data_IF_018732812402
#
_entry.id   IF_018732812402
#
_cell.length_a   1.000
_cell.length_b   1.000
_cell.length_c   1.000
_cell.angle_alpha   90.00
_cell.angle_beta   90.00
_cell.angle_gamma   90.00
#
_symmetry.space_group_name_H-M   'P 1'
#
loop_
_entity.id
_entity.type
_entity.pdbx_description
1 polymer ?
#
# COMPACT_ATOMS: atom_id res chain seq x y z
N UNK A 1 -39.60 -31.13 -0.16
CA UNK A 1 -37.96 -30.49 -0.75
C UNK A 1 -38.17 -31.07 -2.19
N UNK A 2 -38.17 -29.84 -3.13
CA UNK A 2 -38.17 -30.14 -4.27
C UNK A 2 -36.91 -31.62 -4.58
N UNK A 3 -36.97 -31.73 -6.19
CA UNK A 3 -35.74 -32.78 -6.65
C UNK A 3 -34.32 -32.43 -6.15
N UNK A 4 -33.35 -33.02 -6.09
CA UNK A 4 -31.69 -32.06 -5.88
C UNK A 4 -31.51 -32.96 -7.18
N UNK A 5 -30.87 -32.20 -8.42
CA UNK A 5 -30.42 -33.10 -9.26
C UNK A 5 -29.13 -32.95 -8.56
N UNK A 6 -28.45 -32.48 -8.00
CA UNK A 6 -26.96 -32.12 -7.12
C UNK A 6 -26.55 -33.95 -7.13
N UNK A 7 -27.77 -34.32 -5.92
CA UNK A 7 -27.52 -35.41 -5.28
C UNK A 7 -27.87 -36.69 -6.66
N UNK A 8 -28.47 -36.74 -7.37
CA UNK A 8 -28.53 -37.50 -8.72
C UNK A 8 -27.22 -37.98 -9.12
N UNK A 9 -26.12 -37.22 -9.09
CA UNK A 9 -24.52 -37.27 -9.94
C UNK A 9 -24.07 -38.09 -9.51
N UNK A 10 -23.19 -39.15 -10.19
CA UNK A 10 -22.54 -39.92 -10.01
C UNK A 10 -21.56 -39.52 -9.08
N UNK A 11 -20.32 -40.55 -8.39
CA UNK A 11 -19.88 -39.83 -7.17
C UNK A 11 -18.51 -39.59 -7.71
N UNK A 12 -18.46 -39.72 -9.03
CA UNK A 12 -17.20 -39.08 -10.06
C UNK A 12 -17.69 -37.28 -10.41
N UNK A 13 -19.18 -37.16 -10.40
CA UNK A 13 -19.70 -35.73 -10.74
C UNK A 13 -19.54 -35.34 -9.44
N UNK A 14 -20.38 -35.81 -8.01
CA UNK A 14 -19.90 -35.03 -7.07
C UNK A 14 -18.81 -34.69 -6.85
N UNK A 15 -17.78 -35.79 -6.66
CA UNK A 15 -16.19 -35.15 -6.23
C UNK A 15 -15.54 -34.18 -7.24
N UNK A 16 -16.08 -34.05 -8.53
CA UNK A 16 -15.56 -32.63 -8.98
C UNK A 16 -16.43 -31.86 -8.99
N UNK A 17 -17.49 -31.52 -8.73
CA UNK A 17 -18.04 -30.96 -8.00
C UNK A 17 -17.50 -30.12 -6.50
N UNK A 18 -17.78 -30.98 -5.90
CA UNK A 18 -17.30 -30.56 -4.84
C UNK A 18 -15.71 -30.30 -4.30
N UNK A 19 -15.20 -30.56 -5.48
CA UNK A 19 -12.98 -30.11 -5.73
C UNK A 19 -13.64 -28.46 -6.22
N UNK A 20 -14.59 -28.46 -7.12
CA UNK A 20 -14.71 -27.45 -8.16
C UNK A 20 -15.07 -25.95 -6.63
N UNK A 21 -16.25 -26.60 -6.00
CA UNK A 21 -16.61 -25.72 -5.09
C UNK A 21 -15.53 -24.72 -3.63
N UNK A 22 -15.05 -26.12 -3.25
CA UNK A 22 -13.69 -25.82 -2.13
C UNK A 22 -12.30 -25.04 -2.81
N UNK A 23 -11.91 -25.42 -4.18
CA UNK A 23 -11.03 -24.39 -4.92
C UNK A 23 -11.67 -23.04 -4.99
N UNK A 24 -12.36 -22.84 -5.17
CA UNK A 24 -13.05 -21.09 -5.56
C UNK A 24 -13.30 -20.54 -3.79
N UNK A 25 -13.78 -21.42 -2.69
CA UNK A 25 -13.52 -20.83 -1.39
C UNK A 25 -12.17 -20.13 -0.98
N UNK A 26 -11.47 -21.72 -1.54
CA UNK A 26 -9.36 -21.32 -1.44
C UNK A 26 -9.03 -20.33 -1.89
N UNK A 27 -10.01 -19.90 -3.32
CA UNK A 27 -9.33 -18.98 -4.22
C UNK A 27 -9.59 -17.64 -3.53
N UNK A 28 -10.85 -17.95 -3.33
CA UNK A 28 -11.49 -16.52 -2.81
C UNK A 28 -10.51 -16.10 -1.31
N UNK A 29 -10.29 -16.73 -0.66
CA UNK A 29 -8.88 -16.42 0.85
C UNK A 29 -8.23 -15.94 0.05
N UNK A 30 -7.94 -16.10 -0.69
CA UNK A 30 -6.21 -16.13 -1.19
C UNK A 30 -6.35 -14.31 -1.90
N UNK A 31 -7.40 -14.13 -2.61
CA UNK A 31 -7.72 -12.66 -2.91
C UNK A 31 -7.60 -11.69 -1.47
N UNK A 32 -8.34 -12.62 -0.75
CA UNK A 32 -8.57 -11.20 0.67
C UNK A 32 -7.36 -11.36 1.46
N UNK A 33 -6.70 -12.30 1.09
CA UNK A 33 -5.06 -11.72 1.49
C UNK A 33 -4.62 -10.99 0.93
N UNK A 34 -4.35 -11.46 -0.46
CA UNK A 34 -3.75 -10.15 -1.89
C UNK A 34 -4.23 -8.85 -1.62
N UNK A 35 -5.68 -8.28 -0.97
CA UNK A 35 -6.71 -7.61 -0.74
C UNK A 35 -5.28 -6.50 0.22
N UNK A 36 -5.24 -7.22 1.24
CA UNK A 36 -4.41 -6.88 2.18
C UNK A 36 -2.66 -6.22 1.78
N UNK A 37 -2.46 -6.67 1.27
CA UNK A 37 -1.05 -6.35 0.86
C UNK A 37 -1.01 -5.41 -0.24
N UNK A 38 -2.35 -5.35 -1.04
CA UNK A 38 -2.50 -4.12 -1.44
C UNK A 38 -2.90 -2.53 -1.69
N UNK A 39 -3.92 -2.50 0.08
CA UNK A 39 -4.71 -1.38 0.01
C UNK A 39 -4.81 -1.67 1.56
N UNK A 40 -4.74 -2.37 2.32
CA UNK A 40 -4.68 -2.65 3.99
C UNK A 40 -2.88 -1.56 4.33
N UNK A 41 -3.80 -0.59 5.40
CA UNK A 41 -2.83 -0.54 7.00
C UNK A 41 -1.88 -1.29 7.59
N UNK A 42 -0.63 -0.97 7.76
CA UNK A 42 -0.14 -1.65 8.80
C UNK A 42 -0.80 -2.18 10.14
N UNK A 43 -0.56 -3.44 9.96
CA UNK A 43 -1.18 -4.23 11.18
C UNK A 43 -2.69 -4.67 10.77
N UNK A 44 -3.73 -4.22 9.79
CA UNK A 44 -4.53 -4.24 9.48
C UNK A 44 -4.99 -5.13 8.83
N UNK A 45 -5.53 -6.42 9.28
CA UNK A 45 -6.47 -7.10 8.17
C UNK A 45 -7.06 -6.95 6.82
N UNK A 46 -7.30 -6.25 6.65
CA UNK A 46 -8.35 -5.83 5.40
C UNK A 46 -8.09 -4.16 5.40
N UNK A 47 -8.60 -3.18 4.30
CA UNK A 47 -8.66 -2.29 4.04
C UNK A 47 -9.85 -1.76 4.85
N UNK A 48 -9.57 -0.54 5.87
CA UNK A 48 -10.91 0.15 6.37
C UNK A 48 -11.56 1.17 5.09
N UNK A 49 -12.51 1.65 5.85
CA UNK A 49 -12.91 2.92 4.59
C UNK A 49 -12.82 3.89 4.05
N UNK A 50 -11.70 4.59 5.06
CA UNK A 50 -10.94 5.43 4.72
C UNK A 50 -10.32 4.94 3.61
N UNK A 51 -8.98 3.85 3.56
CA UNK A 51 -8.28 3.44 2.88
C UNK A 51 -9.42 3.20 1.41
N UNK A 52 -10.00 2.82 1.56
CA UNK A 52 -10.88 2.42 0.39
C UNK A 52 -11.23 3.84 -0.29
N UNK A 53 -12.11 4.96 0.59
CA UNK A 53 -12.58 5.86 -0.12
C UNK A 53 -11.17 6.81 -1.03
N UNK A 54 -9.71 6.81 0.15
CA UNK A 54 -8.73 7.17 -0.59
C UNK A 54 -8.48 6.42 -1.80
N UNK A 55 -8.43 5.20 -2.08
CA UNK A 55 -8.18 4.39 -3.09
C UNK A 55 -9.12 4.56 -4.44
N UNK A 56 -10.21 4.70 -3.71
CA UNK A 56 -11.53 4.62 -5.32
C UNK A 56 -12.07 6.23 -5.65
N UNK A 57 -12.53 7.27 -4.50
CA UNK A 57 -12.43 8.52 -4.51
C UNK A 57 -11.35 9.16 -4.85
N UNK A 58 -10.33 9.20 -4.27
CA UNK A 58 -9.22 9.92 -4.09
C UNK A 58 -9.37 10.67 -2.89
N UNK A 59 -8.20 11.55 -2.48
CA UNK A 59 -8.22 12.47 -1.74
C UNK A 59 -7.78 13.81 -2.54
N UNK A 60 -7.97 15.01 -2.70
CA UNK A 60 -8.09 16.03 -3.03
C UNK A 60 -6.97 16.85 -2.64
N UNK A 61 -6.30 16.06 -1.98
CA UNK A 61 -5.29 16.69 -0.86
C UNK A 61 -4.02 16.55 -1.19
N UNK A 62 -3.55 16.01 -2.21
CA UNK A 62 -2.17 15.77 -2.25
C UNK A 62 -1.79 15.14 -3.57
N UNK A 63 -0.99 16.06 -4.09
CA UNK A 63 -0.10 15.64 -5.39
C UNK A 63 0.46 14.06 -5.33
N UNK A 64 0.54 13.37 -6.72
CA UNK A 64 1.21 12.52 -6.86
C UNK A 64 2.81 11.81 -6.08
N UNK A 65 3.75 12.74 -6.26
CA UNK A 65 4.26 13.16 -5.46
C UNK A 65 4.61 12.81 -3.29
N UNK A 66 3.63 13.97 -3.28
CA UNK A 66 2.98 13.39 -2.10
C UNK A 66 2.93 12.45 -1.40
N UNK A 67 1.78 11.83 -1.90
CA UNK A 67 0.96 10.60 -1.95
C UNK A 67 2.25 9.61 -1.25
N UNK A 68 3.20 9.64 -2.73
CA UNK A 68 4.63 8.49 -2.78
C UNK A 68 5.25 8.79 -1.48
N UNK A 69 5.97 10.01 -1.30
CA UNK A 69 6.57 10.61 -0.14
C UNK A 69 5.95 10.10 1.47
N UNK A 70 4.49 10.22 0.86
CA UNK A 70 4.19 10.40 2.98
C UNK A 70 3.28 8.78 3.03
N UNK A 71 3.07 7.92 2.07
CA UNK A 71 3.03 6.76 2.20
C UNK A 71 4.35 5.98 3.09
N UNK A 72 3.59 4.73 3.93
CA UNK A 72 4.42 3.64 4.41
C UNK A 72 6.01 3.11 3.22
N UNK A 73 6.70 3.08 3.77
CA UNK A 73 7.97 2.76 3.13
C UNK A 73 7.44 1.21 3.05
N UNK A 74 6.78 0.23 3.51
CA UNK A 74 6.62 -1.21 3.52
C UNK A 74 5.73 -1.53 1.96
N UNK A 75 5.42 -0.15 1.44
CA UNK A 75 4.29 -0.18 0.54
C UNK A 75 5.29 -0.39 -0.69
N UNK A 76 4.65 -1.29 -1.40
CA UNK A 76 5.72 -1.76 -3.17
C UNK A 76 6.12 -0.21 -3.46
N UNK A 77 7.55 -0.48 -3.82
CA UNK A 77 8.10 0.55 -4.11
C UNK A 77 8.21 0.65 -6.12
N UNK A 78 7.19 1.74 -6.31
CA UNK A 78 6.65 2.10 -7.56
C UNK A 78 6.01 3.23 -7.53
N UNK A 79 5.32 3.58 -8.74
CA UNK A 79 4.46 4.65 -8.88
C UNK A 79 3.08 4.61 -8.32
N UNK A 80 2.44 3.56 -7.55
CA UNK A 80 1.19 3.70 -6.83
C UNK A 80 1.60 3.00 -5.45
N UNK A 81 2.79 2.89 -5.14
CA UNK A 81 2.97 2.34 -3.58
C UNK A 81 3.72 3.60 -2.75
N UNK A 82 4.67 3.32 -2.29
CA UNK A 82 5.57 4.10 -1.47
C UNK A 82 6.75 4.63 -2.64
N UNK A 83 7.54 5.70 -2.44
CA UNK A 83 8.84 6.09 -3.03
C UNK A 83 9.50 6.29 -1.63
N UNK A 84 9.11 6.13 -0.46
CA UNK A 84 10.25 6.44 0.80
C UNK A 84 11.55 5.64 0.97
N UNK A 85 11.27 4.47 0.29
CA UNK A 85 12.77 3.63 0.28
C UNK A 85 14.25 4.20 -0.65
N UNK A 86 13.41 5.46 -1.78
CA UNK A 86 14.48 6.13 -2.36
C UNK A 86 15.50 7.22 -0.95
N UNK A 87 14.86 7.32 -0.16
CA UNK A 87 15.40 7.91 1.16
C UNK A 87 16.75 6.99 1.98
N UNK A 88 16.16 5.94 2.13
CA UNK A 88 16.71 4.86 2.60
C UNK A 88 17.45 3.71 2.41
N UNK A 89 16.75 2.51 2.25
CA UNK A 89 17.27 0.98 1.58
C UNK A 89 17.53 1.21 0.08
N UNK A 90 16.83 2.11 -0.55
CA UNK A 90 17.27 2.21 -2.22
C UNK A 90 17.98 3.80 -2.78
N UNK A 91 18.44 4.58 -1.55
CA UNK A 91 19.45 5.62 -1.67
C UNK A 91 20.52 5.43 -2.55
N UNK A 92 20.83 6.26 -2.85
CA UNK A 92 22.40 6.52 -3.81
C UNK A 92 23.28 6.32 -2.76
N UNK A 93 24.12 5.93 -3.57
CA UNK A 93 25.64 4.73 -1.98
C UNK A 93 25.32 4.00 -1.19
N UNK A 94 24.03 3.94 -0.78
CA UNK A 94 23.59 3.43 0.43
C UNK A 94 23.85 3.73 1.50
N UNK A 95 23.15 3.00 2.44
CA UNK A 95 22.81 4.04 4.19
C UNK A 95 24.52 3.71 4.49
N UNK A 96 25.35 2.49 4.19
CA UNK A 96 26.61 2.61 4.95
C UNK A 96 27.76 3.64 4.79
N UNK A 97 27.40 4.32 3.77
CA UNK A 97 28.11 5.07 2.98
C UNK A 97 27.60 6.77 3.91
N UNK A 98 26.20 6.41 3.79
CA UNK A 98 25.50 8.08 4.83
C UNK A 98 26.12 7.72 5.89
N UNK A 99 26.34 6.49 6.54
CA UNK A 99 26.70 6.45 7.89
C UNK A 99 28.39 7.07 8.41
N UNK A 100 29.09 6.44 6.85
CA UNK A 100 30.59 6.76 6.92
C UNK A 100 30.73 8.48 6.85
N UNK A 101 29.84 8.72 5.80
CA UNK A 101 29.83 10.43 5.61
C UNK A 101 29.75 11.26 7.04
N UNK A 102 28.41 10.85 7.36
CA UNK A 102 28.20 11.07 8.96
C UNK A 102 29.08 11.23 10.04
N UNK A 103 30.14 10.33 10.27
CA UNK A 103 31.03 9.59 11.15
C UNK A 103 32.13 10.72 10.95
N UNK A 104 32.27 11.16 9.81
CA UNK A 104 33.34 12.09 9.10
C UNK A 104 32.79 13.90 9.33
N UNK A 105 31.73 14.10 9.07
CA UNK A 105 31.36 15.25 9.26
C UNK A 105 30.76 15.53 11.02
N UNK A 106 30.75 14.91 11.96
CA UNK A 106 30.97 15.19 13.29
C UNK A 106 32.35 14.89 13.44
N UNK A 107 33.16 14.34 13.02
CA UNK A 107 34.54 14.08 13.45
C UNK A 107 35.02 15.88 13.20
N UNK A 108 34.76 16.46 12.02
CA UNK A 108 35.25 17.73 11.28
C UNK A 108 34.70 18.68 12.39
N UNK A 109 33.45 18.57 13.37
CA UNK A 109 32.72 19.31 14.06
C UNK A 109 33.45 19.87 15.44
N UNK A 110 34.11 18.41 15.65
CA UNK A 110 34.52 18.37 17.11
C UNK A 110 35.72 18.65 16.96
N UNK A 111 36.42 18.74 15.47
CA UNK A 111 37.73 19.25 15.61
C UNK A 111 37.75 21.17 15.38
N UNK A 112 36.88 21.09 15.37
CA UNK A 112 36.65 23.06 15.19
C UNK A 112 35.90 23.21 16.70
N UNK A 113 35.22 22.85 17.03
CA UNK A 113 34.77 22.87 18.54
C UNK A 113 35.67 22.45 19.49
N UNK A 114 36.76 21.66 19.54
CA UNK A 114 37.87 21.27 20.93
C UNK A 114 39.32 21.53 20.04
N UNK A 115 39.14 22.29 19.47
CA UNK A 115 40.36 22.50 18.63
C UNK A 115 41.93 22.85 19.80
N UNK A 116 41.65 23.70 20.80
CA UNK A 116 42.31 24.12 22.05
C UNK A 116 42.42 22.87 23.18
N UNK A 117 41.30 21.61 23.14
CA UNK A 117 42.04 20.65 23.74
C UNK A 117 41.70 18.94 23.45
N UNK A 118 43.49 19.00 23.13
CA UNK A 118 43.46 17.95 22.44
C UNK A 118 43.17 16.89 23.16
N UNK A 119 43.15 16.21 24.25
CA UNK A 119 42.46 15.01 24.95
C UNK A 119 41.13 15.44 25.07
N UNK A 120 39.97 16.17 24.72
CA UNK A 120 38.48 15.65 25.28
C UNK A 120 38.42 15.55 23.33
N UNK A 121 38.75 16.16 22.25
CA UNK A 121 39.24 16.37 21.13
C UNK A 121 39.73 14.37 20.56
N UNK A 122 40.21 14.32 21.12
CA UNK A 122 40.95 12.23 21.23
C UNK A 122 39.44 11.46 21.76
N UNK A 123 38.79 11.88 22.88
CA UNK A 123 37.67 11.35 23.40
C UNK A 123 36.64 10.80 22.36
N UNK A 124 36.36 12.33 22.38
CA UNK A 124 35.01 12.39 21.18
C UNK A 124 35.34 11.85 20.00
N UNK A 125 36.48 11.81 18.79
CA UNK A 125 36.59 11.51 17.52
C UNK A 125 36.59 9.70 18.15
N UNK A 126 37.02 9.24 19.38
CA UNK A 126 36.84 7.80 19.92
C UNK A 126 35.11 7.28 20.00
N UNK A 127 34.59 8.66 20.56
CA UNK A 127 33.06 7.98 20.73
C UNK A 127 32.75 7.81 19.20
N UNK A 128 32.48 8.72 18.37
CA UNK A 128 32.15 8.98 17.31
C UNK A 128 32.17 7.80 16.16
N UNK A 129 33.49 6.95 16.63
CA UNK A 129 34.04 5.90 15.98
C UNK A 129 33.38 4.83 15.56
N UNK A 130 32.84 4.45 17.03
CA UNK A 130 32.13 3.49 17.81
C UNK A 130 30.63 4.12 18.18
N UNK A 131 30.06 4.70 18.30
CA UNK A 131 28.79 5.57 18.38
C UNK A 131 27.82 4.28 17.66
N UNK A 132 27.23 3.87 17.98
CA UNK A 132 26.22 2.98 17.22
C UNK A 132 24.84 4.02 16.64
N UNK A 133 24.23 5.31 17.71
CA UNK A 133 22.86 6.37 17.65
C UNK A 133 23.42 7.03 16.35
N UNK A 134 25.23 6.78 15.32
CA UNK A 134 25.08 7.74 14.37
C UNK A 134 23.71 7.04 13.06
N UNK A 135 23.69 5.62 13.08
CA UNK A 135 23.09 5.30 12.17
C UNK A 135 21.41 6.10 12.38
N UNK A 136 20.99 5.74 13.93
CA UNK A 136 20.01 6.92 13.93
C UNK A 136 19.43 8.32 13.72
N UNK A 137 21.21 9.08 13.79
CA UNK A 137 21.01 10.51 13.25
C UNK A 137 20.76 10.64 12.14
N UNK A 138 21.71 9.65 11.01
CA UNK A 138 21.52 9.71 9.28
C UNK A 138 20.24 9.28 9.00
N UNK A 139 19.23 8.59 9.70
CA UNK A 139 17.73 8.38 9.88
C UNK A 139 17.21 9.35 9.73
N UNK A 140 17.69 10.31 10.72
CA UNK A 140 16.72 11.82 10.91
C UNK A 140 17.50 12.95 10.06
N UNK A 141 18.30 12.66 9.50
CA UNK A 141 18.66 13.80 8.29
C UNK A 141 18.01 13.49 7.26
N UNK A 142 17.91 12.09 6.65
CA UNK A 142 17.50 11.59 5.53
C UNK A 142 15.79 11.98 5.66
N UNK A 143 15.06 11.86 6.72
CA UNK A 143 13.69 12.22 6.97
C UNK A 143 13.61 13.83 6.97
N UNK A 144 14.50 14.53 7.48
CA UNK A 144 14.35 15.66 6.99
C UNK A 144 14.42 16.08 5.65
N UNK A 145 14.85 15.54 4.90
CA UNK A 145 15.31 15.81 3.71
C UNK A 145 14.12 15.75 3.05
N UNK A 146 13.42 14.52 3.12
CA UNK A 146 12.24 14.22 2.70
C UNK A 146 11.00 15.57 3.47
N UNK A 147 10.80 15.67 4.77
CA UNK A 147 10.26 16.98 5.05
C UNK A 147 10.55 17.81 4.50
N UNK A 148 11.54 18.39 4.38
CA UNK A 148 12.06 19.80 3.72
C UNK A 148 11.06 19.74 1.99
N UNK A 149 10.98 18.48 1.46
CA UNK A 149 11.43 18.65 -0.09
C UNK A 149 9.13 18.57 -0.01
N UNK A 150 8.86 18.03 0.67
CA UNK A 150 7.22 18.15 1.19
C UNK A 150 6.76 19.29 1.62
N UNK A 151 7.39 20.52 2.04
CA UNK A 151 7.21 21.65 2.48
C UNK A 151 7.57 22.49 1.60
N UNK A 152 8.09 22.69 0.48
CA UNK A 152 8.65 23.04 -0.80
C UNK A 152 7.08 22.43 -1.76
N UNK A 153 6.99 21.29 -1.61
CA UNK A 153 5.60 21.08 -2.69
C UNK A 153 4.33 21.67 -2.19
N UNK A 154 4.06 21.16 -0.49
CA UNK A 154 2.40 22.19 -0.01
C UNK A 154 2.80 23.65 0.13
N UNK A 155 4.21 24.51 -0.28
CA UNK A 155 4.45 25.94 -0.63
C UNK A 155 4.03 26.17 -1.65
N UNK A 156 3.93 25.80 -2.67
CA UNK A 156 3.73 25.87 -4.27
C UNK A 156 4.78 25.40 -5.17
N UNK A 157 5.63 24.82 -4.43
CA UNK A 157 6.37 24.07 -5.69
C UNK A 157 7.44 25.11 -6.22
N UNK A 158 7.15 26.22 -6.22
CA UNK A 158 8.05 27.78 -6.78
C UNK A 158 9.53 27.38 -7.64
N UNK A 159 9.36 27.81 -8.50
CA UNK A 159 10.88 27.74 -9.55
C UNK A 159 11.86 28.11 -8.79
N UNK A 160 11.81 29.17 -8.06
CA UNK A 160 13.07 30.10 -7.78
C UNK A 160 13.91 29.04 -6.82
N UNK A 161 13.01 28.34 -5.86
CA UNK A 161 14.06 27.59 -4.97
C UNK A 161 14.43 26.57 -5.39
N UNK A 162 14.05 25.87 -6.92
CA UNK A 162 14.32 24.71 -7.52
C UNK A 162 15.68 25.03 -8.02
N UNK A 163 15.73 25.95 -8.89
CA UNK A 163 17.38 26.98 -9.93
C UNK A 163 17.98 27.67 -8.89
N UNK A 164 18.07 27.93 -7.82
CA UNK A 164 18.31 28.40 -7.13
C UNK A 164 18.79 27.88 -5.71
N UNK A 165 18.99 26.54 -5.84
CA UNK A 165 19.08 25.26 -4.46
C UNK A 165 20.10 25.49 -3.90
N UNK A 166 21.07 26.12 -4.68
CA UNK A 166 22.89 25.56 -4.56
C UNK A 166 23.04 26.97 -3.81
N UNK A 167 22.20 28.06 -4.66
CA UNK A 167 22.65 29.50 -3.13
C UNK A 167 21.55 30.00 -2.17
N UNK A 168 20.58 29.87 -2.36
CA UNK A 168 19.30 29.88 -1.88
C UNK A 168 18.24 29.03 -1.40
N UNK A 169 17.70 28.31 -2.27
CA UNK A 169 16.98 27.44 -1.91
C UNK A 169 16.11 27.27 -0.83
N UNK A 170 15.46 26.65 -0.63
CA UNK A 170 14.01 26.12 -0.12
C UNK A 170 14.06 26.70 1.37
N UNK A 171 13.38 27.88 1.69
CA UNK A 171 13.97 28.56 3.29
C UNK A 171 13.44 28.06 4.67
N UNK A 172 13.80 27.16 5.10
CA UNK A 172 13.67 26.25 6.64
C UNK A 172 13.39 27.42 7.84
N UNK A 173 12.03 27.92 7.84
CA UNK A 173 11.53 28.49 8.74
C UNK A 173 10.84 28.08 9.62
N UNK A 174 10.09 28.75 11.07
CA UNK A 174 9.53 28.21 11.97
C UNK A 174 9.51 26.38 12.61
N UNK A 175 8.84 25.83 12.57
CA UNK A 175 8.85 24.18 12.77
C UNK A 175 10.04 23.66 11.71
N UNK A 176 10.25 23.83 10.14
CA UNK A 176 11.79 23.21 9.96
C UNK A 176 13.01 23.94 10.58
N UNK A 177 13.19 25.11 11.05
CA UNK A 177 14.38 25.59 12.05
C UNK A 177 15.15 24.57 12.73
N UNK A 178 14.48 23.12 13.06
CA UNK A 178 14.89 22.97 14.26
C UNK A 178 15.25 21.29 13.17
N UNK A 179 14.79 20.76 11.64
CA UNK A 179 14.63 20.21 10.75
C UNK A 179 16.20 19.29 11.01
N UNK A 180 16.47 18.19 11.23
CA UNK A 180 17.77 17.70 10.98
C UNK A 180 17.67 17.75 9.49
N UNK A 181 18.83 17.70 8.55
CA UNK A 181 19.10 17.43 7.37
C UNK A 181 20.40 17.27 7.06
N UNK A 182 20.66 16.68 6.06
CA UNK A 182 22.26 16.02 5.29
C UNK A 182 22.89 17.41 5.30
N UNK A 183 24.35 17.66 6.03
CA UNK A 183 24.84 18.64 5.75
C UNK A 183 25.13 19.17 4.12
N UNK A 184 25.38 18.33 3.17
CA UNK A 184 25.59 18.70 1.53
C UNK A 184 23.82 18.90 1.41
N UNK A 185 22.66 19.14 2.15
CA UNK A 185 21.49 19.35 1.30
C UNK A 185 21.21 20.07 2.18
N UNK A 186 21.45 21.14 3.16
CA UNK A 186 21.79 22.22 3.02
C UNK A 186 22.51 23.29 3.05
N UNK A 187 22.07 24.73 2.65
CA UNK A 187 23.10 25.67 2.90
C UNK A 187 22.41 26.83 3.90
N UNK A 188 23.56 27.19 4.63
CA UNK A 188 23.18 28.48 5.41
C UNK A 188 23.73 29.60 4.94
N UNK A 189 23.29 30.29 5.72
CA UNK A 189 23.56 32.08 5.39
C UNK A 189 24.93 32.15 6.10
N UNK A 190 26.09 33.28 5.17
CA UNK A 190 27.10 33.46 5.63
C UNK A 190 27.04 33.98 7.18
N UNK A 191 25.98 34.42 7.87
CA UNK A 191 25.51 35.38 8.97
C UNK A 191 25.32 34.01 10.00
N UNK A 192 25.09 32.83 9.47
CA UNK A 192 24.10 31.89 10.10
C UNK A 192 22.99 32.13 10.33
N UNK A 193 22.38 32.55 10.28
CA UNK A 193 20.34 32.96 10.69
C UNK A 193 19.77 32.46 10.29
N UNK A 194 19.97 32.04 9.16
CA UNK A 194 18.83 30.86 8.21
C UNK A 194 19.59 30.04 7.41
N UNK A 195 18.32 29.33 7.42
CA UNK A 195 19.04 27.87 6.54
C UNK A 195 17.74 27.70 5.65
N UNK A 196 18.59 27.40 4.63
CA UNK A 196 17.82 26.75 3.06
C UNK A 196 18.05 24.83 2.93
N UNK A 197 16.83 24.45 2.49
CA UNK A 197 17.01 23.14 1.89
C UNK A 197 17.40 23.60 0.27
N UNK A 198 18.14 22.48 -0.31
CA UNK A 198 18.99 22.52 -1.48
C UNK A 198 17.84 21.23 -2.22
N UNK A 199 16.97 21.76 -2.62
CA UNK A 199 15.55 20.97 -2.60
C UNK A 199 16.23 20.29 -4.75
N UNK A 200 17.17 21.29 -5.06
CA UNK A 200 17.46 20.25 -6.56
C UNK A 200 18.75 19.16 -6.24
N UNK A 201 19.15 19.63 -5.53
CA UNK A 201 20.34 18.28 -4.82
C UNK A 201 19.81 16.61 -4.29
N UNK A 202 18.40 17.08 -3.59
CA UNK A 202 17.79 15.98 -2.70
C UNK A 202 16.71 15.36 -4.03
N UNK A 203 16.33 16.07 -4.97
CA UNK A 203 16.08 15.67 -6.19
C UNK A 203 16.23 14.66 -7.10
N UNK A 204 17.94 15.08 -7.22
CA UNK A 204 19.07 14.52 -8.31
C UNK A 204 19.40 13.21 -7.45
N UNK A 205 19.71 13.12 -5.87
CA UNK A 205 20.28 11.98 -5.05
C UNK A 205 19.05 11.26 -5.05
N UNK A 206 17.82 12.02 -4.90
CA UNK A 206 17.33 10.63 -4.35
C UNK A 206 15.87 9.90 -5.59
N UNK A 207 15.56 10.92 -5.98
CA UNK A 207 14.70 11.00 -7.63
C UNK A 207 15.39 10.04 -8.64
N UNK A 208 16.13 11.37 -9.41
CA UNK A 208 17.00 11.13 -10.78
C UNK A 208 17.61 9.90 -11.23
N UNK A 209 18.33 9.38 -9.80
CA UNK A 209 19.29 8.00 -9.98
C UNK A 209 18.25 6.79 -10.47
N UNK A 210 17.01 6.62 -10.86
CA UNK A 210 16.23 5.80 -11.20
C UNK A 210 15.36 6.30 -12.53
N UNK A 211 14.87 8.02 -12.35
CA UNK A 211 14.27 8.31 -13.14
C UNK A 211 14.84 9.22 -13.85
N UNK A 212 16.31 8.97 -14.24
CA UNK A 212 16.92 9.41 -15.51
C UNK A 212 16.48 8.87 -16.48
N UNK A 213 16.19 9.78 -17.78
CA UNK A 213 15.83 8.95 -19.40
C UNK A 213 16.88 7.73 -19.39
N UNK A 214 18.18 7.73 -18.95
CA UNK A 214 19.11 7.31 -19.62
C UNK A 214 19.33 6.13 -18.31
N UNK A 215 18.93 5.91 -17.11
CA UNK A 215 18.94 5.09 -16.18
C UNK A 215 18.30 3.44 -16.79
N UNK A 216 17.46 3.20 -17.45
CA UNK A 216 16.90 2.51 -17.97
C UNK A 216 15.97 1.41 -16.96
N UNK A 217 15.79 0.58 -17.32
CA UNK A 217 14.17 0.10 -16.59
C UNK A 217 12.78 0.68 -16.33
N UNK A 218 11.51 0.61 -15.82
CA UNK A 218 10.60 0.83 -16.16
C UNK A 218 10.22 2.72 -15.36
N UNK A 219 11.04 2.99 -14.44
CA UNK A 219 11.47 4.35 -14.13
C UNK A 219 11.72 5.40 -14.58
N UNK A 220 12.41 4.60 -15.57
CA UNK A 220 13.26 6.14 -16.85
C UNK A 220 12.50 6.76 -17.42
N UNK A 221 11.01 5.63 -17.71
CA UNK A 221 10.03 6.21 -18.82
C UNK A 221 9.14 7.14 -17.97
N UNK A 222 9.15 7.54 -16.84
CA UNK A 222 9.04 9.14 -15.84
C UNK A 222 10.04 9.58 -15.40
N UNK A 223 10.71 10.55 -16.63
CA UNK A 223 12.07 11.22 -16.73
C UNK A 223 11.41 12.48 -15.67
N UNK A 224 12.87 12.65 -14.52
CA UNK A 224 12.63 13.57 -13.58
C UNK A 224 14.13 14.57 -13.49
N UNK A 225 13.78 15.09 -14.67
CA UNK A 225 15.09 15.38 -15.46
C UNK A 225 15.50 16.80 -15.02
N UNK A 226 14.25 17.40 -15.73
CA UNK A 226 14.14 19.14 -15.15
C UNK A 226 13.45 19.35 -13.49
N UNK A 227 13.04 20.71 -13.58
CA UNK A 227 11.85 21.48 -12.88
C UNK A 227 10.52 21.02 -13.08
N UNK A 228 10.20 21.01 -14.74
CA UNK A 228 9.09 20.78 -15.46
C UNK A 228 8.62 19.26 -15.30
N UNK A 229 9.54 18.38 -16.08
CA UNK A 229 8.84 17.04 -15.97
C UNK A 229 9.15 16.53 -14.02
N UNK A 230 9.68 17.06 -13.20
CA UNK A 230 9.43 17.39 -11.89
C UNK A 230 7.99 17.74 -11.07
N UNK A 231 7.64 19.03 -11.46
CA UNK A 231 6.44 20.15 -11.69
C UNK A 231 4.80 19.34 -11.66
N UNK A 232 4.94 18.68 -13.13
CA UNK A 232 4.03 17.51 -13.29
C UNK A 232 3.12 16.77 -12.11
N UNK A 233 4.36 15.66 -11.21
CA UNK A 233 3.74 15.36 -10.52
C UNK A 233 3.40 15.96 -8.97
N UNK A 234 3.79 17.42 -9.17
CA UNK A 234 3.21 18.02 -7.51
C UNK A 234 2.38 18.68 -7.77
N UNK A 235 1.36 19.48 -8.88
CA UNK A 235 -0.25 19.30 -9.20
C UNK A 235 -0.80 18.91 -8.02
N UNK A 236 -1.92 18.86 -7.47
CA UNK A 236 -2.45 18.05 -6.64
C UNK A 236 -3.13 17.02 -7.95
N UNK A 237 -3.43 16.25 -7.88
CA UNK A 237 -4.01 14.88 -8.56
C UNK A 237 -5.69 15.51 -8.50
N UNK A 238 -5.97 15.70 -9.64
CA UNK A 238 -7.49 15.60 -9.90
C UNK A 238 -8.02 14.81 -8.70
N UNK A 239 -8.17 13.44 -8.82
CA UNK A 239 -8.42 12.58 -7.91
C UNK A 239 -6.97 11.50 -7.18
N UNK A 240 -6.78 11.28 -6.28
CA UNK A 240 -5.32 10.72 -6.01
C UNK A 240 -5.81 8.95 -6.03
N UNK A 241 -7.11 8.71 -6.69
CA UNK A 241 -7.87 7.23 -6.98
C UNK A 241 -6.80 6.42 -7.95
N UNK A 242 -6.66 5.48 -8.12
CA UNK A 242 -6.49 4.47 -8.60
C UNK A 242 -6.61 4.86 -9.94
N UNK A 243 -5.47 4.54 -10.99
CA UNK A 243 -5.93 5.32 -12.53
C UNK A 243 -7.04 4.48 -13.55
N UNK A 244 -7.39 5.72 -14.33
CA UNK A 244 -8.55 4.87 -15.17
C UNK A 244 -8.08 3.40 -15.78
N UNK A 245 -6.90 3.55 -16.30
CA UNK A 245 -6.37 2.20 -16.94
C UNK A 245 -6.64 1.63 -16.49
N UNK A 246 -5.71 1.23 -14.48
CA UNK A 246 -6.08 0.38 -13.91
C UNK A 246 -7.48 -0.10 -13.25
N UNK A 247 -8.13 1.03 -13.04
CA UNK A 247 -9.81 0.62 -12.97
C UNK A 247 -10.33 -0.21 -13.97
N UNK A 248 -10.27 0.47 -15.18
CA UNK A 248 -10.88 -0.53 -16.62
C UNK A 248 -10.25 -1.73 -16.57
N UNK A 249 -8.89 -2.18 -16.53
CA UNK A 249 -8.43 -3.50 -16.13
C UNK A 249 -8.67 -4.25 -15.13
N UNK A 250 -8.69 -3.55 -14.25
CA UNK A 250 -9.85 -4.64 -13.34
C UNK A 250 -10.78 -5.04 -12.98
N UNK A 251 -11.55 -4.02 -13.35
CA UNK A 251 -12.93 -3.84 -14.23
C UNK A 251 -13.34 -5.34 -14.60
N UNK A 252 -12.44 -5.17 -16.05
CA UNK A 252 -12.64 -6.53 -16.67
C UNK A 252 -12.34 -7.67 -16.27
N UNK A 253 -11.19 -7.92 -15.71
CA UNK A 253 -10.62 -9.21 -15.11
C UNK A 253 -12.07 -9.35 -13.84
N UNK A 254 -12.02 -9.12 -13.02
CA UNK A 254 -12.97 -9.23 -12.15
C UNK A 254 -14.30 -9.55 -12.81
N UNK A 255 -14.62 -8.66 -13.45
CA UNK A 255 -16.15 -8.53 -14.12
C UNK A 255 -16.67 -9.93 -14.82
N UNK A 256 -15.37 -10.61 -15.45
CA UNK A 256 -15.57 -11.41 -16.66
C UNK A 256 -14.96 -12.89 -15.75
N UNK A 257 -14.19 -12.62 -14.79
CA UNK A 257 -13.58 -13.97 -14.11
C UNK A 257 -14.88 -14.06 -12.86
N UNK A 258 -15.47 -12.91 -12.21
CA UNK A 258 -16.43 -13.39 -11.41
C UNK A 258 -17.78 -13.75 -11.86
N UNK A 259 -17.79 -13.13 -13.25
CA UNK A 259 -19.16 -13.94 -13.34
C UNK A 259 -19.24 -15.59 -14.16
N UNK A 260 -18.21 -15.91 -14.78
CA UNK A 260 -18.01 -16.93 -14.65
C UNK A 260 -18.04 -18.19 -13.05
N UNK A 261 -17.21 -17.58 -12.24
CA UNK A 261 -16.73 -18.78 -10.72
C UNK A 261 -18.22 -18.46 -10.43
N UNK A 262 -18.98 -16.86 -9.91
CA UNK A 262 -20.53 -17.04 -9.05
C UNK A 262 -21.19 -17.29 -10.07
N UNK A 263 -21.07 -17.39 -11.51
CA UNK A 263 -22.25 -17.99 -11.95
C UNK A 263 -22.01 -19.20 -11.71
N UNK A 264 -21.49 -19.96 -11.89
CA UNK A 264 -21.44 -21.84 -11.91
C UNK A 264 -21.68 -22.25 -10.20
N UNK A 265 -21.02 -21.67 -9.09
CA UNK A 265 -21.56 -21.99 -7.33
C UNK A 265 -23.12 -21.70 -7.25
N UNK A 266 -23.53 -20.37 -7.98
CA UNK A 266 -25.25 -19.95 -8.18
C UNK A 266 -25.85 -21.28 -8.73
N UNK A 267 -25.26 -21.37 -10.03
CA UNK A 267 -26.37 -22.52 -10.80
C UNK A 267 -25.73 -23.99 -9.92
N UNK A 268 -25.10 -24.29 -9.02
CA UNK A 268 -24.67 -25.55 -8.27
C UNK A 268 -25.90 -25.66 -6.91
N UNK A 269 -26.03 -24.43 -6.69
CA UNK A 269 -26.94 -24.19 -5.59
C UNK A 269 -28.59 -24.12 -5.86
N UNK A 270 -28.78 -23.70 -7.07
CA UNK A 270 -30.00 -23.66 -7.93
C UNK A 270 -30.68 -25.35 -8.52
N UNK A 271 -29.63 -25.91 -8.80
CA UNK A 271 -29.63 -27.62 -8.64
C UNK A 271 -29.85 -28.25 -7.68
N UNK A 272 -29.92 -27.72 -6.44
CA UNK A 272 -30.29 -28.12 -5.17
C UNK A 272 -31.93 -28.42 -5.03
N UNK A 273 -32.12 -29.54 -4.08
CA UNK A 273 -33.59 -29.53 -3.54
C UNK A 273 -33.79 -28.62 -2.75
N UNK A 274 -33.53 -27.54 -2.25
CA UNK A 274 -33.91 -26.30 -1.73
C UNK A 274 -35.24 -26.00 -2.17
N UNK A 275 -35.98 -24.89 -0.96
CA UNK A 275 -37.34 -24.31 -1.11
C UNK A 275 -36.86 -23.23 -3.00
N UNK A 276 -37.60 -23.57 -3.87
CA UNK A 276 -37.34 -22.26 -4.96
C UNK A 276 -37.01 -20.69 -4.34
N UNK A 277 -37.96 -20.46 -3.45
CA UNK A 277 -37.56 -19.27 -2.87
C UNK A 277 -35.99 -18.96 -2.49
N UNK A 278 -35.31 -19.62 -1.76
CA UNK A 278 -34.19 -19.48 -1.38
C UNK A 278 -33.08 -19.55 -2.15
N UNK A 279 -33.17 -20.72 -3.92
CA UNK A 279 -32.44 -20.74 -4.81
C UNK A 279 -32.68 -18.77 -5.05
N UNK A 280 -33.78 -18.66 -5.72
CA UNK A 280 -34.18 -17.76 -6.53
C UNK A 280 -33.30 -16.42 -5.85
N UNK A 281 -32.70 -15.64 -4.74
CA UNK A 281 -32.17 -15.32 -3.61
C UNK A 281 -30.89 -15.25 -3.37
N UNK A 282 -30.66 -16.76 -3.10
CA UNK A 282 -28.92 -16.74 -3.07
C UNK A 282 -28.65 -16.90 -3.89
N UNK A 283 -28.68 -18.02 -5.30
CA UNK A 283 -28.22 -18.38 -6.21
C UNK A 283 -27.63 -17.01 -7.19
N UNK A 284 -28.62 -16.27 -7.49
CA UNK A 284 -27.88 -14.93 -8.26
C UNK A 284 -27.03 -14.10 -7.28
N UNK A 285 -27.22 -13.95 -5.89
CA UNK A 285 -26.81 -13.08 -5.20
C UNK A 285 -25.51 -12.90 -5.50
N UNK A 286 -24.59 -13.14 -5.66
CA UNK A 286 -23.16 -13.10 -5.52
C UNK A 286 -23.16 -12.62 -6.86
N UNK A 287 -23.75 -12.87 -8.05
CA UNK A 287 -23.26 -11.92 -9.17
C UNK A 287 -24.18 -10.97 -9.44
N UNK A 288 -25.00 -11.04 -9.23
CA UNK A 288 -25.63 -9.63 -8.78
C UNK A 288 -24.88 -8.29 -8.34
N UNK A 289 -24.58 -8.82 -6.93
CA UNK A 289 -23.65 -7.74 -5.98
C UNK A 289 -22.66 -7.63 -6.66
N UNK A 290 -21.73 -8.43 -7.01
CA UNK A 290 -20.33 -8.07 -7.51
C UNK A 290 -20.70 -7.17 -8.76
N UNK A 291 -21.70 -7.15 -9.52
CA UNK A 291 -21.89 -6.09 -10.50
C UNK A 291 -22.25 -4.71 -9.84
N UNK A 292 -23.18 -4.51 -9.34
CA UNK A 292 -23.08 -3.17 -8.26
C UNK A 292 -21.79 -2.46 -7.46
N UNK A 293 -21.25 -3.31 -6.63
CA UNK A 293 -20.06 -3.36 -6.02
C UNK A 293 -19.25 -2.40 -7.62
N UNK A 294 -18.60 -3.40 -8.32
CA UNK A 294 -17.70 -2.98 -9.59
C UNK A 294 -18.49 -1.86 -10.04
N UNK A 295 -20.13 -1.46 -10.25
CA UNK A 295 -20.44 0.30 -10.51
C UNK A 295 -20.45 0.79 -9.28
N UNK A 296 -20.05 0.98 -7.89
CA UNK A 296 -19.55 1.65 -7.20
C UNK A 296 -17.64 1.86 -7.16
N UNK A 297 -17.22 1.15 -8.11
CA UNK A 297 -15.78 1.66 -7.73
C UNK A 297 -15.50 3.08 -9.01
N UNK A 298 -16.78 2.60 -9.89
CA UNK A 298 -16.89 3.64 -10.94
C UNK A 298 -17.49 4.86 -10.60
N UNK A 299 -18.37 5.07 -9.92
CA UNK A 299 -19.58 6.09 -8.74
C UNK A 299 -18.46 6.54 -8.35
N UNK A 300 -17.58 6.17 -7.42
CA UNK A 300 -17.29 6.55 -6.20
C UNK A 300 -16.19 7.88 -7.08
N UNK A 301 -16.25 7.80 -8.25
CA UNK A 301 -15.76 8.96 -9.03
C UNK A 301 -15.82 10.42 -9.07
N UNK A 302 -17.58 9.75 -8.73
CA UNK A 302 -18.38 11.83 -8.40
C UNK A 302 -17.84 12.44 -7.24
N UNK A 303 -18.62 13.41 -7.99
CA UNK A 303 -18.23 14.33 -7.02
C UNK A 303 -18.56 14.67 -5.91
N UNK A 304 -18.04 15.09 -3.92
CA UNK A 304 -18.84 14.59 -2.93
C UNK A 304 -20.04 15.38 -2.85
N UNK A 305 -20.92 15.08 -2.32
CA UNK A 305 -21.01 13.71 -1.59
C UNK A 305 -21.23 12.38 -1.99
N UNK A 306 -21.51 12.43 -3.29
CA UNK A 306 -21.68 11.04 -4.23
C UNK A 306 -20.60 10.46 -3.69
N UNK A 307 -19.28 10.48 -4.24
CA UNK A 307 -17.97 9.87 -4.60
C UNK A 307 -18.33 8.64 -3.21
N UNK A 308 -17.49 9.55 -2.42
CA UNK A 308 -16.97 9.15 -1.27
C UNK A 308 -17.92 8.13 -0.45
N UNK A 309 -19.52 8.30 -0.51
CA UNK A 309 -20.82 7.34 -0.19
C UNK A 309 -20.62 5.72 -1.40
N UNK A 310 -20.33 6.12 -2.57
CA UNK A 310 -19.93 4.68 -3.15
C UNK A 310 -18.96 4.36 -2.95
N UNK A 311 -17.66 5.03 -2.26
CA UNK A 311 -16.38 4.48 -2.16
C UNK A 311 -16.66 3.42 -0.75
N UNK A 312 -17.27 4.24 0.32
CA UNK A 312 -17.34 3.66 1.26
C UNK A 312 -18.37 2.37 1.09
N UNK A 313 -19.11 2.03 0.65
CA UNK A 313 -20.45 0.87 0.02
C UNK A 313 -19.32 -0.27 -0.53
N UNK A 314 -17.68 -0.05 -1.03
CA UNK A 314 -17.76 -1.45 -1.66
C UNK A 314 -17.38 -2.20 -0.80
N UNK A 315 -16.78 -2.24 0.21
CA UNK A 315 -15.92 -3.04 1.66
C UNK A 315 -17.35 -3.95 1.94
N UNK A 316 -18.37 -3.57 1.97
CA UNK A 316 -19.87 -3.46 2.71
C UNK A 316 -20.22 -4.60 1.31
N UNK A 317 -20.19 -4.15 0.18
CA UNK A 317 -20.83 -5.30 -1.10
C UNK A 317 -19.78 -6.13 -0.98
N UNK A 318 -18.66 -6.09 -1.25
CA UNK A 318 -17.51 -7.47 -1.06
C UNK A 318 -17.95 -8.27 -0.18
N UNK A 319 -18.33 -7.89 1.14
CA UNK A 319 -18.53 -8.69 2.38
C UNK A 319 -19.67 -9.37 1.96
N UNK A 320 -20.84 -8.59 1.19
CA UNK A 320 -21.90 -9.63 0.62
C UNK A 320 -21.92 -10.21 -0.04
N UNK A 321 -20.99 -9.83 -0.71
CA UNK A 321 -20.72 -11.38 -1.96
C UNK A 321 -19.95 -12.21 -1.16
N UNK A 322 -19.07 -12.15 -0.24
CA UNK A 322 -18.75 -13.64 0.16
C UNK A 322 -19.70 -14.25 0.94
N UNK A 323 -20.58 -13.64 1.46
CA UNK A 323 -21.57 -14.38 2.62
C UNK A 323 -22.22 -15.21 1.09
N UNK A 324 -23.28 -14.67 0.28
CA UNK A 324 -23.47 -14.96 -0.85
C UNK A 324 -22.56 -16.60 -1.34
N UNK A 325 -21.38 -16.04 -2.08
CA UNK A 325 -20.51 -16.95 -2.56
C UNK A 325 -20.29 -18.30 -1.16
N UNK A 326 -19.84 -17.71 -0.06
CA UNK A 326 -19.94 -18.81 0.99
C UNK A 326 -21.07 -19.85 0.99
N UNK A 327 -22.17 -18.78 0.92
CA UNK A 327 -23.91 -19.65 1.00
C UNK A 327 -24.07 -20.61 0.08
N UNK A 328 -23.87 -20.06 -1.29
CA UNK A 328 -23.93 -21.36 -2.36
C UNK A 328 -22.96 -22.18 -2.16
N UNK A 329 -21.69 -22.16 -1.68
CA UNK A 329 -20.44 -23.21 -1.65
C UNK A 329 -21.17 -24.26 -0.47
N UNK A 330 -21.19 -23.93 0.58
CA UNK A 330 -22.02 -24.82 2.38
C UNK A 330 -23.32 -25.29 1.43
N UNK A 331 -24.17 -24.88 0.85
CA UNK A 331 -25.74 -25.06 0.71
C UNK A 331 -25.31 -26.19 0.38
N UNK A 332 -24.93 -25.69 -1.66
CA UNK A 332 -24.80 -26.89 -2.42
C UNK A 332 -24.20 -28.58 -2.25
N UNK A 333 -22.75 -28.05 -1.40
CA UNK A 333 -21.79 -29.12 -0.97
C UNK A 333 -22.80 -29.68 0.39
N UNK A 334 -24.00 -29.32 1.08
CA UNK A 334 -24.74 -29.87 2.11
C UNK A 334 -25.63 -31.13 1.67
N UNK A 335 -26.40 -30.44 0.39
CA UNK A 335 -27.44 -30.95 -0.27
C UNK A 335 -26.41 -32.22 -1.11
N UNK A 336 -25.90 -31.82 -1.68
CA UNK A 336 -25.31 -33.02 -2.95
C UNK A 336 -24.70 -34.61 -1.71
N UNK A 337 -24.25 -34.59 -0.83
CA UNK A 337 -23.88 -35.59 0.12
C UNK A 337 -25.08 -35.77 1.02
N UNK A 338 -25.46 -37.94 0.98
CA UNK A 338 -26.32 -37.72 2.23
C UNK A 338 -25.64 -37.78 3.77
N UNK A 339 -26.86 -38.48 4.60
CA UNK A 339 -26.65 -38.72 6.15
C UNK A 339 -25.18 -38.42 6.23
N UNK A 340 -24.35 -39.65 5.64
CA UNK A 340 -23.12 -40.40 5.49
C UNK A 340 -21.74 -39.52 5.25
N UNK A 341 -22.23 -39.13 3.79
CA UNK A 341 -21.40 -37.78 3.12
C UNK A 341 -21.48 -36.53 3.84
N UNK A 342 -22.35 -36.13 4.58
CA UNK A 342 -22.56 -34.71 5.34
C UNK A 342 -21.45 -34.99 6.42
N UNK A 343 -21.88 -36.21 7.05
CA UNK A 343 -20.47 -36.50 8.33
C UNK A 343 -19.21 -36.18 7.93
N UNK A 344 -18.41 -36.39 6.54
CA UNK A 344 -17.35 -36.10 5.79
C UNK A 344 -16.96 -34.76 5.63
N UNK A 345 -18.60 -34.29 4.62
CA UNK A 345 -17.95 -32.65 4.98
C UNK A 345 -18.09 -31.72 5.80
N UNK A 346 -18.93 -32.18 6.92
CA UNK A 346 -18.60 -31.72 8.44
C UNK A 346 -17.38 -31.26 8.89
N UNK A 347 -16.69 -33.01 8.85
CA UNK A 347 -15.26 -33.33 9.65
C UNK A 347 -14.43 -31.88 8.32
N UNK A 348 -14.40 -32.17 7.49
CA UNK A 348 -13.28 -31.40 6.68
C UNK A 348 -13.86 -29.56 7.08
N UNK A 349 -14.73 -29.43 6.91
CA UNK A 349 -14.95 -27.53 7.41
C UNK A 349 -14.47 -27.81 8.85
N UNK A 350 -14.66 -28.46 9.73
CA UNK A 350 -14.10 -28.33 11.13
C UNK A 350 -12.52 -28.55 10.76
N UNK A 351 -12.12 -29.38 10.43
CA UNK A 351 -10.72 -29.67 9.93
C UNK A 351 -10.01 -28.25 9.52
N UNK A 352 -10.98 -28.02 8.17
CA UNK A 352 -10.06 -26.50 8.20
C UNK A 352 -10.25 -25.25 8.87
N UNK A 353 -11.68 -25.32 9.66
CA UNK A 353 -11.93 -23.99 10.44
C UNK A 353 -10.77 -23.96 11.77
N UNK A 354 -10.33 -25.36 11.77
CA UNK A 354 -9.12 -25.36 13.17
C UNK A 354 -8.03 -24.98 12.73
N UNK A 355 -7.50 -25.54 11.33
CA UNK A 355 -6.33 -25.08 10.84
C UNK A 355 -6.50 -23.63 10.06
N UNK A 356 -7.33 -23.05 10.33
CA UNK A 356 -7.34 -21.60 9.58
C UNK A 356 -7.27 -20.45 11.13
N UNK A 357 -7.96 -21.52 12.44
CA UNK A 357 -7.82 -20.99 13.50
C UNK A 357 -6.13 -20.53 13.37
N UNK A 358 -5.82 -21.87 13.74
CA UNK A 358 -4.01 -22.05 14.29
C UNK A 358 -3.67 -20.97 13.31
N UNK A 359 -3.73 -20.92 12.17
CA UNK A 359 -2.80 -19.82 10.90
C UNK A 359 -3.14 -18.55 11.56
N UNK A 360 -4.32 -18.10 11.88
CA UNK A 360 -4.88 -16.93 12.13
C UNK A 360 -3.81 -16.21 13.47
N UNK A 361 -3.90 -17.32 14.37
CA UNK A 361 -3.33 -17.05 15.96
C UNK A 361 -1.79 -16.90 15.73
N UNK A 362 -1.09 -18.18 15.08
CA UNK A 362 0.26 -18.69 15.10
C UNK A 362 0.82 -17.93 13.90
N UNK A 363 0.29 -17.55 13.26
CA UNK A 363 0.64 -16.16 12.29
C UNK A 363 0.07 -14.92 11.67
N UNK A 364 -1.07 -15.18 11.86
CA UNK A 364 -1.34 -13.89 10.94
C UNK A 364 -1.59 -12.63 12.24
N UNK A 365 -2.15 -13.24 13.38
CA UNK A 365 -1.93 -11.74 14.31
C UNK A 365 -0.23 -11.36 14.95
N UNK A 366 0.42 -12.34 14.96
CA UNK A 366 1.85 -11.80 14.86
C UNK A 366 2.50 -10.88 13.93
N UNK A 367 2.36 -11.37 12.84
CA UNK A 367 2.46 -11.00 11.22
C UNK A 367 1.92 -9.47 11.45
N UNK A 368 0.53 -9.35 11.65
CA UNK A 368 0.24 -7.79 11.63
C UNK A 368 0.65 -6.87 12.90
N UNK A 369 0.94 -7.63 14.06
CA UNK A 369 1.58 -6.84 15.44
C UNK A 369 2.73 -6.34 14.47
N UNK A 370 4.05 -6.66 14.47
CA UNK A 370 4.95 -6.59 13.43
C UNK A 370 5.19 -5.78 12.83
N UNK A 371 4.19 -5.43 11.51
CA UNK A 371 3.85 -4.85 10.50
C UNK A 371 3.61 -3.60 11.57
N UNK A 372 2.71 -3.51 12.16
CA UNK A 372 2.18 -2.33 12.88
C UNK A 372 3.24 -1.98 13.53
N UNK A 373 4.04 -2.61 14.33
CA UNK A 373 5.60 -2.20 15.08
C UNK A 373 6.43 -1.85 14.40
N UNK A 374 6.50 -2.06 12.80
CA UNK A 374 7.90 -1.31 11.90
C UNK A 374 7.02 0.10 11.26
N UNK A 375 6.02 -0.17 11.01
CA UNK A 375 5.20 1.11 10.57
C UNK A 375 5.41 2.54 12.29
N UNK A 376 5.14 1.82 13.17
CA UNK A 376 5.94 3.04 14.08
C UNK A 376 7.20 3.32 14.29
N UNK A 377 8.48 2.72 14.17
CA UNK A 377 9.66 3.06 13.86
C UNK A 377 9.96 4.16 12.62
#
# INVERSE_FOLDING_TARGET
MNESYLRKLPLAGKIVVATLLLSIGIGFTSAIVNLHFQSANAGQPLPGPEETVSEFHGSKQYSQIERLLIANESKPFNGSGSMRSAFTSKRAGGIKRAIKEKRIYLTELAEEKLKDKPEELAKEKARITKDPEVEKLVYQDIDGERIALLAWIKDGFKKEYYEHSQLQGYPLTGKLESLKISPHMVHITEDGSQRFANIEGIIESRCMRCHDANAGGSAANFPLNTFEDFADYCAPEKSSAKSLEKLALSSHVHLLGFAMLYGITGFCLAMTGFPNYLKVIIAPSALIIQVIEISCWWFARMDAPMGPIFASAIPVLGGMVALGLLSQILLSLWDMFEIGGRKVVIMLLVVGAIFGGIIGVKVVLPFLKEEAGQSAK
#
